data_IF_401295560422
#
_entry.id   IF_401295560422
#
_cell.length_a   1.000
_cell.length_b   1.000
_cell.length_c   1.000
_cell.angle_alpha   90.00
_cell.angle_beta   90.00
_cell.angle_gamma   90.00
#
_symmetry.space_group_name_H-M   'P 1'
#
loop_
_entity.id
_entity.type
_entity.pdbx_description
1 polymer ?
#
# COMPACT_ATOMS: atom_id res chain seq x y z
N UNK A 1 19.97 5.88 21.36
CA UNK A 1 20.23 6.73 20.41
C UNK A 1 18.84 6.29 19.75
N UNK A 2 17.69 7.23 20.01
CA UNK A 2 16.47 7.46 19.33
C UNK A 2 16.76 8.31 17.77
N UNK A 3 17.20 7.49 16.88
CA UNK A 3 17.63 8.21 15.63
C UNK A 3 16.17 8.44 15.22
N UNK A 4 16.31 10.25 14.50
CA UNK A 4 15.32 10.40 13.48
C UNK A 4 14.17 9.73 12.83
N UNK A 5 13.43 9.55 12.87
CA UNK A 5 12.73 8.23 11.85
C UNK A 5 12.67 9.81 10.85
N UNK A 6 12.85 9.38 9.53
CA UNK A 6 12.73 9.99 8.65
C UNK A 6 11.57 9.64 7.66
N UNK A 7 10.30 10.15 6.75
CA UNK A 7 9.41 10.07 5.99
C UNK A 7 9.78 9.63 5.04
N UNK A 8 9.33 8.00 4.38
CA UNK A 8 10.10 7.25 3.12
C UNK A 8 9.54 7.82 1.71
N UNK A 9 8.59 9.40 2.06
CA UNK A 9 8.54 9.78 0.76
C UNK A 9 9.07 11.16 0.60
N UNK A 10 9.35 11.70 1.64
CA UNK A 10 9.62 13.57 1.83
C UNK A 10 10.98 13.59 2.68
N UNK A 11 11.24 12.39 2.89
CA UNK A 11 13.09 12.70 3.65
C UNK A 11 12.54 13.73 4.81
N UNK A 12 11.69 13.80 5.19
CA UNK A 12 11.49 14.85 6.08
C UNK A 12 11.19 14.82 7.75
N UNK A 13 11.80 14.76 8.98
CA UNK A 13 11.78 14.28 10.49
C UNK A 13 10.09 13.63 10.77
N UNK A 14 10.15 12.90 10.91
CA UNK A 14 8.95 12.19 11.22
C UNK A 14 8.22 12.86 12.66
N UNK A 15 7.56 13.62 13.54
CA UNK A 15 7.22 14.20 14.69
C UNK A 15 6.37 13.29 15.26
N UNK A 16 5.86 13.00 14.68
CA UNK A 16 4.35 11.81 15.53
C UNK A 16 4.42 10.43 15.68
N UNK A 17 4.05 9.75 16.96
CA UNK A 17 3.93 8.53 17.59
C UNK A 17 3.60 7.38 16.26
N UNK A 18 2.76 7.70 15.78
CA UNK A 18 1.60 6.89 15.31
C UNK A 18 2.22 7.36 13.77
N UNK A 19 3.04 7.90 13.56
CA UNK A 19 3.62 8.45 11.88
C UNK A 19 5.00 7.77 11.81
N UNK A 20 5.47 7.54 12.80
CA UNK A 20 6.94 7.16 13.18
C UNK A 20 6.67 5.62 12.82
N UNK A 21 5.71 4.78 13.68
CA UNK A 21 5.39 3.41 13.06
C UNK A 21 5.27 3.03 11.91
N UNK A 22 4.67 3.66 11.06
CA UNK A 22 4.73 3.61 9.63
C UNK A 22 5.69 4.53 8.96
N UNK A 23 6.71 4.74 9.53
CA UNK A 23 7.58 5.70 8.79
C UNK A 23 7.34 6.52 7.46
N UNK A 24 6.01 7.19 7.58
CA UNK A 24 5.34 8.35 6.92
C UNK A 24 4.80 9.27 7.18
N UNK A 25 5.35 10.87 7.44
CA UNK A 25 4.79 11.86 8.03
C UNK A 25 3.27 12.03 7.50
N UNK A 26 2.39 12.63 8.71
CA UNK A 26 0.91 12.88 8.13
C UNK A 26 0.52 13.34 7.53
N UNK A 27 1.33 14.08 6.54
CA UNK A 27 1.17 14.96 5.23
C UNK A 27 1.38 14.07 4.25
N UNK A 28 2.17 13.54 4.25
CA UNK A 28 2.30 12.04 2.88
C UNK A 28 1.32 11.04 2.90
N UNK A 29 0.58 10.70 4.48
CA UNK A 29 -0.23 9.41 4.39
C UNK A 29 -1.19 10.17 3.85
N UNK A 30 -1.78 11.05 4.16
CA UNK A 30 -3.25 11.64 2.99
C UNK A 30 -3.00 11.61 2.10
N UNK A 31 -1.82 11.85 1.18
CA UNK A 31 -1.54 11.61 -0.71
C UNK A 31 -1.12 10.33 -0.72
N UNK A 32 -0.98 9.12 -0.17
CA UNK A 32 -1.33 8.43 -0.86
C UNK A 32 -2.40 7.44 -0.71
N UNK A 33 -2.60 6.11 -1.41
CA UNK A 33 -3.79 6.09 -2.20
C UNK A 33 -4.03 4.87 -1.01
N UNK A 34 -5.35 4.62 -1.11
CA UNK A 34 -5.92 4.08 -0.19
C UNK A 34 -5.68 2.17 0.07
N UNK A 35 -5.14 1.88 -1.10
CA UNK A 35 -4.13 0.23 -1.04
C UNK A 35 -3.13 0.23 -0.28
N UNK A 36 -1.91 1.39 -0.72
CA UNK A 36 -1.26 1.83 0.03
C UNK A 36 -1.08 1.98 1.56
N UNK A 37 -1.98 2.21 1.90
CA UNK A 37 -2.32 3.02 3.44
C UNK A 37 -2.73 1.40 3.85
N UNK A 38 -3.60 0.52 3.04
CA UNK A 38 -4.17 -0.52 3.68
C UNK A 38 -2.81 -1.09 4.17
N UNK A 39 -2.36 -1.44 3.05
CA UNK A 39 -0.89 -2.32 3.12
C UNK A 39 0.07 -1.75 4.06
N UNK A 40 0.53 -0.83 4.54
CA UNK A 40 1.01 -0.08 5.57
C UNK A 40 0.10 -0.45 6.91
N UNK A 41 -0.50 0.08 7.13
CA UNK A 41 -1.76 -0.13 8.15
C UNK A 41 -1.16 -2.17 8.54
N UNK A 42 -1.88 -2.63 7.91
CA UNK A 42 -1.66 -4.31 7.93
C UNK A 42 -0.25 -4.66 8.38
N UNK A 43 0.88 -4.19 7.87
CA UNK A 43 1.80 -4.74 7.93
C UNK A 43 2.34 -3.79 9.42
N UNK A 44 1.65 -2.61 10.05
CA UNK A 44 2.15 -2.30 11.21
C UNK A 44 0.98 -2.19 12.76
N UNK A 45 0.13 -3.48 12.38
CA UNK A 45 -0.82 -3.91 13.30
C UNK A 45 -0.39 -4.96 14.41
N UNK A 46 0.58 -4.58 14.46
CA UNK A 46 1.26 -5.50 15.99
C UNK A 46 2.23 -4.71 16.47
N UNK A 47 2.58 -2.80 16.23
CA UNK A 47 3.15 -1.78 17.07
C UNK A 47 4.78 -2.59 16.25
N UNK A 48 5.11 -3.26 15.41
CA UNK A 48 6.50 -3.69 15.39
C UNK A 48 6.80 -2.31 14.45
N UNK A 49 7.84 -1.50 14.60
CA UNK A 49 8.45 -0.66 13.66
C UNK A 49 8.99 -1.11 11.88
N UNK A 50 8.35 -1.28 11.07
CA UNK A 50 8.42 -1.59 9.95
C UNK A 50 10.40 -1.04 9.44
N UNK A 51 10.97 -2.59 8.73
CA UNK A 51 12.57 -2.04 8.03
C UNK A 51 12.33 -1.03 6.95
N UNK A 52 13.02 0.09 6.39
CA UNK A 52 13.02 1.07 5.22
C UNK A 52 11.91 0.17 4.22
N UNK A 53 13.26 -0.94 3.64
CA UNK A 53 12.61 -1.51 2.50
C UNK A 53 11.31 -2.46 2.68
N UNK A 54 10.63 -2.56 3.66
CA UNK A 54 9.15 -3.45 3.56
C UNK A 54 8.33 -1.94 3.76
N UNK A 55 8.91 -1.37 4.22
CA UNK A 55 7.59 0.72 3.47
C UNK A 55 7.86 0.78 2.19
N UNK A 56 8.80 0.97 1.76
CA UNK A 56 9.16 0.83 0.58
C UNK A 56 9.42 0.25 -0.77
N UNK A 57 8.84 -1.37 -0.30
CA UNK A 57 8.31 -1.97 -1.04
C UNK A 57 5.94 -1.74 -1.39
N UNK A 58 6.03 -1.40 -0.19
CA UNK A 58 4.85 -1.31 -0.03
C UNK A 58 4.24 0.54 -0.63
N UNK A 59 4.92 1.33 -0.50
CA UNK A 59 5.09 2.52 -1.53
C UNK A 59 5.01 2.59 -2.90
N UNK A 60 6.17 1.59 -3.50
CA UNK A 60 6.30 1.19 -5.16
C UNK A 60 5.29 0.22 -5.51
N UNK A 61 4.84 -0.44 -4.73
CA UNK A 61 3.61 -1.15 -4.75
C UNK A 61 2.80 -0.74 -6.14
N UNK A 62 2.50 -1.48 -7.34
CA UNK A 62 1.47 -0.83 -8.33
C UNK A 62 -0.26 -0.98 -7.84
N UNK A 63 -0.53 0.37 -8.60
CA UNK A 63 -1.44 -0.13 -7.73
C UNK A 63 -2.38 -1.88 -8.47
N UNK A 64 -3.01 -2.05 -7.86
CA UNK A 64 -3.47 -3.64 -8.18
C UNK A 64 -4.46 -3.26 -9.17
N UNK A 65 -4.01 -4.05 -10.40
CA UNK A 65 -5.13 -4.55 -11.70
C UNK A 65 -6.52 -4.29 -11.23
N UNK A 66 -7.18 -3.10 -11.55
CA UNK A 66 -8.44 -3.45 -11.69
C UNK A 66 -8.62 -4.49 -11.75
N UNK A 67 -9.64 -4.96 -11.03
CA UNK A 67 -9.98 -6.79 -11.49
C UNK A 67 -10.45 -6.39 -12.78
N UNK A 68 -9.81 -7.19 -13.87
CA UNK A 68 -10.37 -6.75 -15.06
C UNK A 68 -11.80 -7.30 -15.33
N UNK A 69 -12.69 -6.39 -16.15
CA UNK A 69 -13.57 -6.76 -15.80
C UNK A 69 -14.21 -7.80 -16.42
N UNK A 70 -14.92 -8.29 -15.80
CA UNK A 70 -15.35 -9.96 -16.11
C UNK A 70 -15.45 -10.04 -17.40
N UNK A 71 -14.37 -11.42 -17.70
CA UNK A 71 -14.74 -12.11 -19.01
C UNK A 71 -16.15 -12.40 -19.17
N UNK A 72 -16.79 -11.30 -19.91
CA UNK A 72 -18.21 -11.18 -20.39
C UNK A 72 -18.30 -10.59 -21.14
N UNK A 73 -17.42 -11.86 -22.47
CA UNK A 73 -17.46 -11.85 -23.84
C UNK A 73 -18.04 -13.29 -24.01
N UNK A 74 -19.24 -13.42 -23.37
CA UNK A 74 -20.08 -13.98 -24.99
C UNK A 74 -19.63 -14.49 -25.73
N UNK A 75 -19.71 -16.12 -25.88
CA UNK A 75 -19.66 -17.60 -26.21
C UNK A 75 -21.11 -17.91 -25.60
N UNK A 76 -21.86 -17.50 -26.64
CA UNK A 76 -23.13 -17.99 -27.02
C UNK A 76 -23.17 -19.16 -27.83
N UNK A 77 -23.81 -20.49 -27.68
CA UNK A 77 -23.84 -21.26 -28.97
C UNK A 77 -23.06 -22.06 -29.33
N UNK A 78 -22.84 -23.55 -28.89
CA UNK A 78 -22.90 -24.27 -29.65
C UNK A 78 -23.98 -25.63 -28.78
N UNK A 79 -25.20 -25.99 -29.22
CA UNK A 79 -25.78 -26.28 -30.23
C UNK A 79 -25.50 -27.66 -30.76
N UNK A 80 -26.73 -28.00 -29.84
CA UNK A 80 -26.46 -29.82 -30.57
C UNK A 80 -26.37 -30.03 -32.13
N UNK A 81 -25.83 -30.82 -32.10
CA UNK A 81 -26.45 -32.09 -33.64
C UNK A 81 -25.33 -32.73 -34.25
N UNK A 82 -25.83 -34.12 -33.85
CA UNK A 82 -25.37 -35.22 -34.50
C UNK A 82 -23.89 -36.01 -34.03
#
# INVERSE_FOLDING_TARGET
>A
MTGEVECQLCHKPVRSGVARTRRVGSRCWRKLRPDQRATITALTRRGRSLGPHQIRAALNRPAPAAPDQLALTGGDSHEQQN
#
